data_IF_197155694971
#
_entry.id   IF_197155694971
#
_cell.length_a   1.000
_cell.length_b   1.000
_cell.length_c   1.000
_cell.angle_alpha   90.00
_cell.angle_beta   90.00
_cell.angle_gamma   90.00
#
_symmetry.space_group_name_H-M   'P 1'
#
loop_
_entity.id
_entity.type
_entity.pdbx_description
1 polymer ?
#
# COMPACT_ATOMS: atom_id res chain seq x y z
N UNK A 1 0.30 0.72 -15.05
CA UNK A 1 1.09 1.41 -14.49
C UNK A 1 2.10 1.39 -13.27
N UNK A 2 3.41 1.66 -13.53
CA UNK A 2 3.63 0.76 -12.06
C UNK A 2 3.88 1.79 -11.00
N UNK A 3 3.54 1.12 -9.57
CA UNK A 3 3.56 2.23 -8.69
C UNK A 3 4.33 3.17 -8.52
N UNK A 4 5.77 3.13 -9.06
CA UNK A 4 6.60 4.32 -8.81
C UNK A 4 6.21 5.60 -9.80
N UNK A 5 4.80 5.03 -10.38
CA UNK A 5 4.12 6.33 -11.06
C UNK A 5 3.48 7.37 -10.32
N UNK A 6 2.65 6.71 -9.50
CA UNK A 6 1.75 7.23 -8.65
C UNK A 6 2.20 8.48 -7.60
N UNK A 7 3.23 8.11 -6.95
CA UNK A 7 3.70 8.92 -5.93
C UNK A 7 4.10 10.54 -6.99
N UNK A 8 5.17 9.99 -8.31
CA UNK A 8 5.21 11.49 -8.76
C UNK A 8 4.25 12.15 -9.52
N UNK A 9 3.26 11.25 -10.00
CA UNK A 9 2.01 11.84 -10.43
C UNK A 9 1.42 13.16 -9.43
N UNK A 10 1.46 12.38 -8.31
CA UNK A 10 0.65 13.23 -7.36
C UNK A 10 1.82 14.25 -6.62
N UNK A 11 3.00 14.60 -7.12
CA UNK A 11 4.12 15.60 -6.92
C UNK A 11 5.06 14.70 -5.76
N UNK A 12 4.81 14.03 -5.33
CA UNK A 12 5.22 13.33 -3.95
C UNK A 12 6.94 12.36 -4.18
N UNK A 13 7.79 12.32 -3.42
CA UNK A 13 8.84 11.95 -3.64
C UNK A 13 8.79 10.28 -3.86
N UNK A 14 9.33 9.25 -4.28
CA UNK A 14 9.57 7.60 -4.47
C UNK A 14 9.73 7.30 -3.11
N UNK A 15 8.92 6.81 -2.56
CA UNK A 15 9.42 6.22 -1.02
C UNK A 15 10.34 5.45 -1.02
N UNK A 16 11.74 5.18 -0.27
CA UNK A 16 12.32 3.99 -0.34
C UNK A 16 11.74 2.74 0.26
N UNK A 17 12.85 1.56 0.03
CA UNK A 17 12.21 0.10 0.12
C UNK A 17 11.53 0.11 1.26
N UNK A 18 12.69 0.06 2.17
CA UNK A 18 12.19 0.45 3.77
C UNK A 18 10.91 1.03 4.30
N UNK A 19 10.83 2.22 3.59
CA UNK A 19 10.04 2.67 4.39
C UNK A 19 8.68 2.07 3.87
N UNK A 20 8.15 1.68 2.42
CA UNK A 20 7.54 0.76 1.57
C UNK A 20 6.83 -0.30 2.86
N UNK A 21 8.45 -1.35 3.16
CA UNK A 21 7.95 -2.40 3.76
C UNK A 21 7.49 -2.24 4.98
N UNK A 22 7.83 -0.78 5.62
CA UNK A 22 7.51 -0.48 7.20
C UNK A 22 5.99 0.02 7.57
N UNK A 23 5.49 0.41 6.01
CA UNK A 23 3.87 0.55 5.75
C UNK A 23 3.11 -0.47 5.43
N UNK A 24 3.80 -1.45 4.75
CA UNK A 24 2.97 -2.69 4.62
C UNK A 24 2.83 -3.47 5.77
N UNK A 25 3.76 -3.29 6.54
CA UNK A 25 3.54 -4.38 8.23
C UNK A 25 2.53 -3.54 8.68
N UNK A 26 2.68 -2.39 9.00
CA UNK A 26 1.65 -1.45 9.70
C UNK A 26 -0.14 -1.90 9.13
N UNK A 27 0.29 -1.83 7.51
CA UNK A 27 -1.43 -2.16 7.55
C UNK A 27 -1.17 -3.34 7.39
N UNK A 28 -0.44 -4.75 7.13
CA UNK A 28 -0.75 -6.61 7.80
C UNK A 28 -1.04 -6.39 9.26
N UNK A 29 -0.73 -5.70 10.16
CA UNK A 29 -0.97 -5.18 11.75
C UNK A 29 -2.37 -4.68 12.11
N UNK A 30 -2.74 -4.02 11.36
CA UNK A 30 -4.02 -3.41 10.90
C UNK A 30 -5.06 -4.33 10.29
N UNK A 31 -4.86 -5.60 10.06
CA UNK A 31 -5.27 -6.73 8.81
C UNK A 31 -6.01 -6.07 7.49
N UNK A 32 -5.25 -5.10 7.02
CA UNK A 32 -5.82 -4.20 6.08
C UNK A 32 -5.68 -5.31 5.05
N UNK A 33 -4.22 -5.51 4.84
CA UNK A 33 -3.59 -6.38 3.85
C UNK A 33 -3.16 -7.59 4.58
N UNK A 34 -3.33 -8.90 3.88
CA UNK A 34 -3.32 -10.29 4.18
C UNK A 34 -1.84 -9.96 3.20
N UNK A 35 -0.69 -10.32 4.54
CA UNK A 35 0.51 -10.56 4.18
C UNK A 35 1.23 -11.92 3.98
N UNK A 36 1.58 -12.91 3.30
CA UNK A 36 2.43 -13.81 3.77
C UNK A 36 3.94 -13.88 4.47
N UNK A 37 3.84 -15.01 4.74
CA UNK A 37 5.60 -14.58 5.76
C UNK A 37 6.46 -14.91 4.04
N UNK A 38 7.00 -13.94 4.15
CA UNK A 38 7.93 -13.69 2.77
C UNK A 38 9.37 -13.86 3.39
N UNK A 39 10.25 -14.93 2.79
CA UNK A 39 11.20 -14.96 3.51
C UNK A 39 12.26 -14.23 2.42
N UNK A 40 11.72 -12.88 2.18
CA UNK A 40 12.69 -12.09 1.08
C UNK A 40 11.81 -10.63 1.30
N UNK A 41 12.27 -10.01 1.53
CA UNK A 41 11.79 -8.43 1.07
C UNK A 41 11.19 -7.91 -0.02
N UNK A 42 11.46 -8.49 -0.91
CA UNK A 42 11.52 -7.87 -2.51
C UNK A 42 10.24 -8.51 -3.26
N UNK A 43 10.02 -9.64 -2.30
CA UNK A 43 8.61 -10.65 -3.37
C UNK A 43 7.71 -11.40 -2.45
N UNK A 44 7.47 -10.31 -1.12
CA UNK A 44 5.87 -10.57 -0.47
C UNK A 44 4.60 -10.68 -1.05
N UNK A 45 3.81 -11.43 -1.43
CA UNK A 45 2.83 -11.41 -1.74
C UNK A 45 1.72 -10.81 -0.65
N UNK A 46 1.19 -9.38 -1.27
CA UNK A 46 -0.06 -8.82 -0.59
C UNK A 46 -1.17 -9.26 -0.95
N UNK A 47 -1.98 -9.18 -0.49
CA UNK A 47 -3.76 -9.13 -0.50
C UNK A 47 -4.61 -7.95 0.08
N UNK A 48 -5.24 -7.30 -0.10
CA UNK A 48 -6.48 -7.11 0.70
C UNK A 48 -6.95 -8.03 1.37
N UNK A 49 -7.60 -7.22 2.35
CA UNK A 49 -7.98 -8.20 3.28
C UNK A 49 -9.96 -7.61 2.76
N UNK A 50 -9.94 -7.02 2.48
CA UNK A 50 -11.40 -6.32 1.90
C UNK A 50 -11.48 -6.26 0.57
N UNK A 51 -13.00 -6.37 -0.38
CA UNK A 51 -13.18 -5.69 -1.68
C UNK A 51 -12.44 -4.87 -2.04
N UNK A 52 -12.24 -4.75 -3.48
CA UNK A 52 -11.62 -3.27 -3.91
C UNK A 52 -12.26 -1.88 -3.94
N UNK A 53 -13.91 -2.41 -3.78
CA UNK A 53 -14.70 -1.68 -3.97
C UNK A 53 -15.14 -0.56 -2.83
N UNK A 54 -14.50 -1.51 -1.26
CA UNK A 54 -14.99 -1.25 -0.23
C UNK A 54 -13.59 0.03 0.15
N UNK A 55 -13.01 -0.43 -0.27
CA UNK A 55 -11.01 0.70 0.28
C UNK A 55 -11.73 1.60 -1.15
N UNK A 56 -11.97 1.40 -1.96
CA UNK A 56 -12.25 2.64 -2.79
C UNK A 56 -13.34 3.46 -2.24
N UNK A 57 -14.38 2.71 -1.87
CA UNK A 57 -15.37 4.20 -1.15
C UNK A 57 -14.34 4.66 0.30
N UNK A 58 -13.92 3.99 0.67
CA UNK A 58 -13.39 4.42 1.88
C UNK A 58 -12.19 5.26 1.61
N UNK A 59 -11.86 5.47 0.42
CA UNK A 59 -11.02 6.69 -0.07
C UNK A 59 -11.19 7.56 -0.86
N UNK A 60 -12.72 7.33 -1.50
CA UNK A 60 -12.75 8.36 -2.02
C UNK A 60 -13.04 10.00 -1.84
N UNK A 61 -13.06 9.94 -0.10
CA UNK A 61 -13.97 11.43 0.19
C UNK A 61 -12.51 11.73 1.55
N UNK A 62 -11.71 11.08 1.39
CA UNK A 62 -10.33 11.41 1.93
C UNK A 62 -9.66 12.90 1.79
N UNK A 63 -9.91 13.69 2.70
CA UNK A 63 -9.54 14.85 2.11
C UNK A 63 -7.94 15.40 2.18
N UNK A 64 -7.26 13.95 2.90
CA UNK A 64 -5.79 13.68 2.77
C UNK A 64 -5.56 13.54 1.24
N UNK A 65 -6.15 12.65 0.76
CA UNK A 65 -5.63 12.16 -0.65
C UNK A 65 -5.97 13.26 -1.33
N UNK A 66 -4.73 13.26 -2.67
CA UNK A 66 -4.79 14.18 -3.55
C UNK A 66 -5.96 13.54 -4.50
#
# INVERSE_FOLDING_TARGET
MAVSCLCASNGELFPGYDTLLHVGCRLGESRILLCEAGSKHRLQKLQLNFPSDDVAFALKNCEDLP
#
